data_IF_106463042146
#
_entry.id   IF_106463042146
#
_cell.length_a   1.000
_cell.length_b   1.000
_cell.length_c   1.000
_cell.angle_alpha   90.00
_cell.angle_beta   90.00
_cell.angle_gamma   90.00
#
_symmetry.space_group_name_H-M   'P 1'
#
loop_
_entity.id
_entity.type
_entity.pdbx_description
1 polymer ?
#
# COMPACT_ATOMS: atom_id res chain seq x y z
N UNK A 1 24.49 0.80 9.13
CA UNK A 1 23.78 1.52 10.50
C UNK A 1 22.78 1.14 9.66
N UNK A 2 21.40 0.36 10.66
CA UNK A 2 19.91 0.29 10.22
C UNK A 2 19.46 1.50 10.06
N UNK A 3 18.24 1.65 9.57
CA UNK A 3 17.23 2.87 9.47
C UNK A 3 16.43 3.07 10.64
N UNK A 4 16.95 4.02 11.65
CA UNK A 4 16.18 4.35 12.61
C UNK A 4 14.89 5.19 12.34
N UNK A 5 14.58 5.50 11.02
CA UNK A 5 13.00 6.29 11.01
C UNK A 5 11.67 5.46 11.70
N UNK A 6 11.21 5.95 12.42
CA UNK A 6 9.83 5.17 12.70
C UNK A 6 8.82 5.24 11.61
N UNK A 7 8.98 4.06 10.88
CA UNK A 7 7.82 3.40 9.68
C UNK A 7 6.40 3.19 10.39
N UNK A 8 5.63 3.38 10.27
CA UNK A 8 4.44 2.59 10.27
C UNK A 8 3.38 2.69 8.76
N UNK A 9 2.94 1.39 8.95
CA UNK A 9 1.88 0.75 7.93
C UNK A 9 0.62 0.25 8.70
N UNK A 10 -0.50 0.61 7.84
CA UNK A 10 -1.96 0.66 8.03
C UNK A 10 -2.36 -0.81 6.80
N UNK A 11 -2.71 -1.42 7.30
CA UNK A 11 -3.48 -2.33 6.49
C UNK A 11 -4.97 -2.27 7.60
N UNK A 12 -5.87 -2.68 5.83
CA UNK A 12 -7.15 -2.21 6.50
C UNK A 12 -7.94 -3.06 5.92
N UNK A 13 -9.81 -3.29 5.93
CA UNK A 13 -10.17 -3.87 5.56
C UNK A 13 -10.96 -2.96 5.10
N UNK A 14 -11.83 -3.09 3.97
CA UNK A 14 -12.53 -1.64 2.94
C UNK A 14 -13.77 -1.76 3.91
N UNK A 15 -13.60 -0.29 4.04
CA UNK A 15 -15.11 0.47 4.92
C UNK A 15 -14.23 0.60 6.19
N UNK A 16 -13.19 0.45 6.59
CA UNK A 16 -13.45 0.63 8.32
C UNK A 16 -12.57 1.40 8.55
N UNK A 17 -11.93 1.93 8.08
CA UNK A 17 -11.94 3.70 8.17
C UNK A 17 -10.54 3.79 8.74
N UNK A 18 -9.64 2.79 8.11
CA UNK A 18 -8.07 2.61 8.25
C UNK A 18 -7.22 3.72 7.78
N UNK A 19 -8.14 4.25 6.75
CA UNK A 19 -7.23 5.60 6.03
C UNK A 19 -6.94 7.18 6.60
N UNK A 20 -8.20 7.22 7.41
CA UNK A 20 -8.90 7.99 8.28
C UNK A 20 -7.97 8.23 9.87
N UNK A 21 -7.72 6.73 10.04
CA UNK A 21 -6.71 6.84 11.30
C UNK A 21 -5.22 6.57 11.10
N UNK A 22 -4.84 6.53 9.34
CA UNK A 22 -3.60 6.54 9.29
C UNK A 22 -3.39 7.81 9.25
N UNK A 23 -4.32 8.72 8.90
CA UNK A 23 -4.28 10.40 8.29
C UNK A 23 -4.02 11.08 9.76
N UNK A 24 -4.57 10.69 11.00
CA UNK A 24 -4.65 11.22 11.82
C UNK A 24 -3.49 10.87 13.04
N UNK A 25 -3.36 9.84 12.64
CA UNK A 25 -2.18 9.18 13.82
C UNK A 25 -0.67 10.01 13.01
N UNK A 26 -0.52 9.99 11.28
CA UNK A 26 0.60 10.94 10.72
C UNK A 26 0.38 12.22 11.45
N UNK A 27 -0.76 13.06 11.68
CA UNK A 27 -0.89 14.37 11.93
C UNK A 27 -0.51 14.95 13.11
N UNK A 28 -1.35 13.51 14.13
CA UNK A 28 -0.67 13.62 15.17
C UNK A 28 1.07 13.71 16.14
N UNK A 29 1.55 12.29 15.07
CA UNK A 29 2.66 12.47 15.58
C UNK A 29 3.87 13.15 14.41
N UNK A 30 3.76 14.13 13.50
CA UNK A 30 4.33 14.79 12.68
C UNK A 30 4.96 14.11 11.82
N UNK A 31 4.45 13.02 11.20
CA UNK A 31 4.49 12.16 9.73
C UNK A 31 4.13 12.49 8.63
N UNK A 32 5.05 12.01 7.95
CA UNK A 32 4.34 12.34 6.47
C UNK A 32 3.55 10.95 6.13
N UNK A 33 2.46 11.44 5.40
CA UNK A 33 1.32 10.56 4.90
C UNK A 33 1.56 9.68 3.97
N UNK A 34 1.35 8.61 3.27
CA UNK A 34 1.84 8.40 2.22
C UNK A 34 0.55 7.09 1.69
N UNK A 35 -0.47 7.58 0.81
CA UNK A 35 -1.26 6.71 0.18
C UNK A 35 -0.97 6.36 -1.02
N UNK A 36 -1.96 7.18 -2.01
CA UNK A 36 -2.42 7.26 -3.73
C UNK A 36 -0.76 8.01 -4.19
N UNK A 37 -0.27 8.72 -3.61
CA UNK A 37 1.09 9.62 -3.94
C UNK A 37 2.03 8.30 -4.72
N UNK A 38 2.31 7.07 -3.51
CA UNK A 38 3.06 6.15 -4.16
C UNK A 38 2.57 5.38 -5.39
N UNK A 39 1.68 5.69 -6.24
CA UNK A 39 1.32 5.51 -7.19
C UNK A 39 2.20 6.15 -8.51
N UNK A 40 1.98 7.63 -8.15
CA UNK A 40 2.14 8.22 -9.17
C UNK A 40 3.68 8.78 -9.08
N UNK A 41 4.79 8.31 -7.95
CA UNK A 41 6.05 8.44 -7.79
C UNK A 41 6.45 7.29 -8.76
N UNK A 42 5.57 6.30 -8.64
CA UNK A 42 5.98 4.77 -8.98
C UNK A 42 5.97 5.16 -10.63
N UNK A 43 4.89 5.92 -10.96
CA UNK A 43 4.56 6.12 -12.41
C UNK A 43 5.96 6.75 -13.00
N UNK A 44 6.44 7.94 -12.23
CA UNK A 44 7.37 8.95 -12.29
C UNK A 44 8.65 7.85 -12.71
N UNK A 45 9.06 7.20 -11.96
CA UNK A 45 10.40 6.30 -12.02
C UNK A 45 10.02 5.40 -13.25
N UNK A 46 9.13 4.47 -13.52
CA UNK A 46 9.04 3.59 -14.64
C UNK A 46 8.95 4.07 -15.65
N UNK A 47 8.53 5.77 -15.85
CA UNK A 47 8.02 6.04 -17.06
C UNK A 47 6.77 5.44 -17.77
N UNK A 48 5.71 4.27 -17.01
CA UNK A 48 4.58 3.97 -17.35
C UNK A 48 3.35 4.83 -16.71
N UNK A 49 2.30 5.18 -17.38
CA UNK A 49 1.36 5.99 -16.76
C UNK A 49 1.00 5.40 -15.76
N UNK A 50 0.39 6.07 -15.14
CA UNK A 50 -0.30 6.04 -13.41
C UNK A 50 -1.77 5.32 -13.96
N UNK A 51 -2.29 5.10 -14.83
CA UNK A 51 -3.54 4.23 -15.18
C UNK A 51 -3.56 2.77 -15.36
N UNK A 52 -1.93 2.92 -15.54
CA UNK A 52 -1.60 1.31 -15.23
C UNK A 52 -1.41 0.68 -14.09
N UNK A 53 -0.92 1.62 -13.34
CA UNK A 53 -0.80 1.10 -11.60
C UNK A 53 -1.90 1.08 -10.90
N UNK A 54 -3.27 1.96 -11.44
CA UNK A 54 -4.08 1.77 -10.98
C UNK A 54 -5.27 0.47 -11.43
N UNK A 55 -5.13 0.05 -12.57
CA UNK A 55 -5.54 -0.95 -13.01
C UNK A 55 -4.76 -2.10 -12.41
N UNK A 56 -4.03 -1.93 -12.39
CA UNK A 56 -3.03 -3.10 -11.66
C UNK A 56 -3.66 -3.36 -9.84
N UNK A 57 -3.43 -2.31 -9.79
CA UNK A 57 -4.02 -2.57 -8.18
C UNK A 57 -5.48 -2.59 -7.97
N UNK A 58 -6.46 -2.12 -8.95
CA UNK A 58 -7.84 -2.85 -8.71
C UNK A 58 -7.98 -4.37 -9.41
N UNK A 59 -7.19 -4.62 -9.89
CA UNK A 59 -7.17 -6.56 -10.61
C UNK A 59 -6.63 -7.20 -9.59
N UNK A 60 -5.28 -6.26 -8.81
CA UNK A 60 -4.86 -7.36 -7.81
C UNK A 60 -5.37 -7.47 -6.42
N UNK A 61 -6.09 -6.59 -5.68
CA UNK A 61 -7.37 -7.12 -4.83
C UNK A 61 -7.06 -7.48 -3.98
N UNK A 62 -8.27 -8.86 -3.51
CA UNK A 62 -7.97 -10.05 -2.47
C UNK A 62 -6.79 -10.84 -2.72
N UNK A 63 -6.66 -10.91 -4.56
CA UNK A 63 -5.77 -11.80 -4.97
C UNK A 63 -3.87 -11.24 -4.71
N UNK A 64 -3.78 -9.99 -4.35
CA UNK A 64 -2.44 -9.62 -4.03
C UNK A 64 -1.60 -10.45 -2.95
N UNK A 65 -1.78 -10.74 -1.78
CA UNK A 65 -2.34 -11.38 -0.41
C UNK A 65 -1.80 -12.73 -0.81
N UNK A 66 -2.52 -13.43 -1.78
CA UNK A 66 -1.98 -15.11 -2.24
C UNK A 66 -1.45 -15.01 -3.36
N UNK A 67 -1.23 -14.08 -4.08
CA UNK A 67 0.02 -14.09 -4.79
C UNK A 67 1.63 -14.08 -4.07
N UNK A 68 1.48 -12.87 -3.17
CA UNK A 68 2.28 -12.51 -2.72
C UNK A 68 3.20 -13.78 -1.38
N UNK A 69 2.04 -14.53 -0.89
CA UNK A 69 2.14 -15.27 0.03
C UNK A 69 3.17 -16.46 -0.47
N UNK A 70 2.48 -17.30 -1.70
CA UNK A 70 3.03 -17.88 -2.48
C UNK A 70 4.66 -17.50 -3.58
N UNK A 71 4.56 -16.45 -3.21
CA UNK A 71 6.03 -15.67 -4.08
C UNK A 71 7.35 -15.97 -3.34
N UNK A 72 8.77 -16.23 -3.69
CA UNK A 72 9.72 -16.48 -3.42
C UNK A 72 10.23 -14.75 -3.28
N UNK A 73 11.21 -14.61 -2.27
CA UNK A 73 11.41 -13.41 -1.98
C UNK A 73 11.96 -12.89 -2.98
N UNK A 74 13.01 -13.43 -3.44
CA UNK A 74 13.47 -12.89 -4.72
C UNK A 74 12.95 -12.16 -6.02
N UNK A 75 11.42 -12.85 -6.07
CA UNK A 75 10.56 -11.79 -7.17
C UNK A 75 10.05 -11.09 -6.74
N UNK A 76 9.40 -10.63 -5.82
CA UNK A 76 8.89 -9.57 -5.14
C UNK A 76 9.45 -8.37 -4.89
N UNK A 77 11.22 -8.67 -4.06
CA UNK A 77 12.02 -7.33 -3.92
C UNK A 77 13.46 -7.62 -5.19
N UNK A 78 13.52 -7.71 -6.37
CA UNK A 78 13.68 -8.15 -7.40
C UNK A 78 13.58 -6.16 -7.90
N UNK A 79 14.52 -5.93 -8.68
CA UNK A 79 14.62 -4.73 -9.23
C UNK A 79 13.60 -4.46 -10.29
N UNK A 80 13.11 -3.78 -10.72
CA UNK A 80 12.09 -3.88 -11.46
C UNK A 80 12.77 -3.52 -12.74
N UNK A 81 12.24 -3.94 -13.81
CA UNK A 81 12.69 -4.34 -15.10
C UNK A 81 12.38 -3.51 -16.20
N UNK A 82 12.72 -2.63 -16.48
CA UNK A 82 12.98 -1.07 -17.65
C UNK A 82 12.57 -1.79 -19.28
N UNK A 83 12.84 -3.08 -19.01
CA UNK A 83 12.91 -4.47 -20.27
C UNK A 83 11.63 -5.16 -20.28
N UNK A 84 11.21 -5.53 -21.74
CA UNK A 84 9.89 -6.68 -21.49
C UNK A 84 8.61 -6.27 -21.07
N UNK A 85 7.42 -6.31 -20.56
CA UNK A 85 6.62 -6.46 -19.75
C UNK A 85 6.95 -5.76 -19.03
N UNK A 86 7.15 -4.50 -18.99
CA UNK A 86 7.09 -3.34 -17.51
C UNK A 86 5.64 -3.26 -17.46
N UNK A 87 4.50 -3.39 -18.18
CA UNK A 87 3.08 -3.49 -17.45
C UNK A 87 2.81 -4.05 -16.78
N UNK A 88 3.87 -5.13 -16.52
CA UNK A 88 3.37 -6.61 -15.31
C UNK A 88 2.65 -6.06 -14.20
N UNK A 89 1.68 -6.91 -14.13
CA UNK A 89 1.34 -6.24 -12.08
C UNK A 89 2.70 -6.17 -11.23
N UNK A 90 3.19 -7.91 -11.34
CA UNK A 90 4.73 -7.65 -10.80
C UNK A 90 5.74 -6.61 -11.32
N UNK A 91 6.09 -6.79 -12.13
CA UNK A 91 6.74 -5.18 -12.47
C UNK A 91 6.76 -4.20 -11.85
N UNK A 92 4.98 -3.77 -12.14
CA UNK A 92 4.56 -2.62 -11.62
C UNK A 92 4.52 -2.23 -9.86
N UNK A 93 4.13 -3.25 -8.99
CA UNK A 93 4.53 -3.69 -7.71
C UNK A 93 6.07 -3.83 -7.43
N UNK A 94 6.95 -3.71 -8.15
CA UNK A 94 8.40 -4.09 -7.92
C UNK A 94 8.72 -2.10 -8.02
N UNK A 95 7.89 -1.27 -8.79
CA UNK A 95 8.40 0.10 -8.14
C UNK A 95 7.82 0.70 -7.69
N UNK A 96 6.57 0.19 -7.12
CA UNK A 96 6.20 0.34 -5.55
C UNK A 96 6.81 0.24 -4.63
N UNK A 97 7.42 -0.86 -4.40
CA UNK A 97 8.28 -1.90 -3.25
C UNK A 97 9.49 -0.68 -3.39
N UNK A 98 10.13 -0.40 -4.81
CA UNK A 98 11.40 0.41 -4.76
C UNK A 98 10.99 2.17 -3.71
N UNK A 99 10.30 2.39 -4.42
CA UNK A 99 9.17 3.57 -3.96
C UNK A 99 9.28 4.13 -2.61
N UNK A 100 8.72 2.80 -1.82
CA UNK A 100 8.29 2.72 -0.61
C UNK A 100 9.40 2.67 0.55
N UNK A 101 10.59 1.72 0.23
CA UNK A 101 11.69 1.51 0.95
C UNK A 101 12.82 2.88 0.74
N UNK A 102 12.46 3.50 -0.63
CA UNK A 102 13.49 4.80 -0.79
C UNK A 102 12.74 5.94 0.53
N UNK A 103 11.39 6.02 0.44
CA UNK A 103 10.70 6.68 1.35
C UNK A 103 11.02 6.60 2.51
N UNK A 104 10.61 5.14 3.02
CA UNK A 104 10.89 5.27 4.12
C UNK A 104 12.53 5.36 4.73
N UNK A 105 13.37 5.07 3.95
CA UNK A 105 14.98 5.41 4.41
C UNK A 105 15.12 7.25 4.40
N UNK A 106 14.43 7.47 3.82
CA UNK A 106 14.22 9.45 3.81
C UNK A 106 13.78 9.36 4.82
N UNK A 107 12.57 9.70 5.03
CA UNK A 107 12.24 10.30 6.64
C UNK A 107 10.97 9.48 7.19
N UNK A 108 10.58 9.04 8.67
CA UNK A 108 9.57 9.03 9.07
C UNK A 108 8.58 8.90 8.50
N UNK A 109 7.35 8.06 8.44
CA UNK A 109 6.34 8.08 7.77
C UNK A 109 5.20 7.05 8.25
N UNK A 110 3.92 7.21 7.58
CA UNK A 110 3.04 6.71 7.67
C UNK A 110 2.32 5.72 5.78
N UNK A 111 2.34 4.57 5.81
CA UNK A 111 2.02 4.22 4.66
C UNK A 111 0.61 3.27 4.83
N UNK A 112 -0.41 3.81 3.91
CA UNK A 112 -1.90 3.05 4.33
C UNK A 112 -1.82 1.70 2.52
N UNK A 113 -2.11 1.04 3.00
CA UNK A 113 -2.35 0.05 2.30
C UNK A 113 -1.41 -0.65 1.38
N UNK A 114 -1.11 -0.96 -0.36
CA UNK A 114 -0.35 -1.30 -1.08
C UNK A 114 0.44 -2.81 -0.71
N UNK A 115 0.30 -3.58 0.31
CA UNK A 115 1.34 -4.10 1.06
C UNK A 115 2.39 -4.21 1.62
N UNK A 116 2.18 -2.27 1.85
CA UNK A 116 3.47 -1.67 2.51
C UNK A 116 4.22 -2.44 3.45
N UNK A 117 3.62 -2.97 4.53
CA UNK A 117 3.86 -3.89 5.87
C UNK A 117 4.30 -5.07 5.60
N UNK A 118 3.85 -5.76 4.31
CA UNK A 118 4.83 -7.14 3.80
C UNK A 118 6.26 -6.37 3.24
N UNK A 119 5.89 -5.74 2.19
CA UNK A 119 6.96 -4.96 1.43
C UNK A 119 8.31 -4.59 2.69
N UNK A 120 8.13 -3.81 3.63
CA UNK A 120 9.06 -2.98 4.51
C UNK A 120 9.53 -4.07 5.78
N UNK A 121 8.76 -5.31 6.25
CA UNK A 121 9.15 -6.47 6.80
C UNK A 121 10.13 -7.10 6.13
N UNK A 122 10.41 -6.93 4.84
CA UNK A 122 11.29 -8.07 4.21
C UNK A 122 12.56 -7.28 4.26
N UNK A 123 12.54 -6.13 4.97
CA UNK A 123 13.75 -4.83 4.19
C UNK A 123 14.90 -5.12 6.21
N UNK A 124 15.80 -5.70 6.14
CA UNK A 124 16.59 -6.13 7.21
C UNK A 124 17.59 -4.65 7.67
N UNK A 125 17.19 -3.96 6.84
CA UNK A 125 17.66 -2.55 7.42
C UNK A 125 16.55 -1.54 8.20
N UNK A 126 15.13 -1.78 7.74
CA UNK A 126 14.58 -1.14 8.45
C UNK A 126 14.25 -1.75 10.04
N UNK A 127 14.47 -0.76 11.18
CA UNK A 127 14.74 -1.03 12.32
C UNK A 127 13.02 -0.77 13.24
N UNK A 128 12.45 0.21 12.65
CA UNK A 128 11.57 0.64 13.79
C UNK A 128 10.43 0.23 13.08
N UNK A 129 9.93 -0.82 12.90
CA UNK A 129 8.58 -0.43 11.67
C UNK A 129 7.41 -1.52 12.96
N UNK A 130 6.50 0.01 12.81
CA UNK A 130 5.05 -0.98 13.27
C UNK A 130 3.88 -1.29 12.70
N UNK A 131 3.78 -2.52 12.10
CA UNK A 131 2.15 -2.54 11.73
C UNK A 131 1.37 -2.75 12.29
N UNK A 132 0.15 -2.15 11.46
CA UNK A 132 -1.45 -1.99 12.27
C UNK A 132 -2.27 -2.50 11.28
N UNK A 133 -3.43 -3.19 12.14
CA UNK A 133 -4.31 -3.85 11.19
C UNK A 133 -5.56 -3.14 11.35
N UNK A 134 -6.32 -2.41 10.37
CA UNK A 134 -7.55 -1.78 10.99
C UNK A 134 -8.62 -2.79 10.49
N UNK A 135 -9.51 -2.83 11.43
CA UNK A 135 -11.03 -3.58 11.41
C UNK A 135 -12.14 -3.17 12.00
N UNK A 136 -13.73 -3.22 11.19
CA UNK A 136 -14.22 -2.84 12.10
C UNK A 136 -15.78 -3.88 11.49
N UNK A 137 -16.95 -3.89 12.32
CA UNK A 137 -17.72 -4.79 12.28
C UNK A 137 -18.72 -4.19 10.56
N UNK A 138 -19.77 -5.71 10.31
CA UNK A 138 -19.70 -5.87 8.42
C UNK A 138 -20.54 -4.44 8.49
N UNK A 139 -21.66 -4.39 9.56
CA UNK A 139 -22.56 -3.65 9.51
C UNK A 139 -22.29 -1.66 9.37
N UNK A 140 -21.03 -1.32 10.08
CA UNK A 140 -20.12 0.04 10.16
C UNK A 140 -19.56 -0.02 9.11
N UNK A 141 -18.68 -1.29 8.28
CA UNK A 141 -18.25 -0.74 7.34
C UNK A 141 -19.11 -0.71 6.18
N UNK A 142 -20.38 -1.32 5.81
CA UNK A 142 -21.51 -0.78 4.56
C UNK A 142 -21.75 0.51 4.73
N UNK A 143 -22.35 1.12 6.40
CA UNK A 143 -22.45 2.15 6.15
C UNK A 143 -21.48 3.49 6.01
N UNK A 144 -20.30 3.19 6.41
CA UNK A 144 -19.26 4.28 5.84
C UNK A 144 -18.78 3.82 4.52
N UNK A 145 -19.39 2.94 3.60
CA UNK A 145 -19.42 2.59 2.29
C UNK A 145 -19.82 3.44 1.28
N UNK A 146 -21.55 3.06 1.99
CA UNK A 146 -22.49 3.98 1.47
C UNK A 146 -22.48 5.63 1.53
N UNK A 147 -22.36 6.05 2.68
CA UNK A 147 -21.74 7.67 2.96
C UNK A 147 -20.37 8.22 2.30
N UNK A 148 -19.50 7.59 2.16
CA UNK A 148 -18.09 7.69 1.42
C UNK A 148 -18.24 7.97 -0.22
N UNK A 149 -18.83 6.59 -0.72
CA UNK A 149 -19.12 6.44 -2.22
C UNK A 149 -20.64 6.98 -2.49
N UNK A 150 -21.41 7.62 -1.55
CA UNK A 150 -22.36 8.10 -2.29
C UNK A 150 -23.44 6.55 -3.07
N UNK A 151 -23.37 5.54 -2.34
CA UNK A 151 -23.74 4.43 -3.18
C UNK A 151 -25.06 3.80 -2.06
N UNK A 152 -26.20 2.54 -3.04
CA UNK A 152 -26.80 1.82 -2.29
C UNK A 152 -26.37 0.66 -1.26
N UNK A 153 -26.45 0.32 -0.36
CA UNK A 153 -26.35 -0.78 0.48
C UNK A 153 -26.23 -2.15 -0.17
N UNK A 154 -27.09 -2.22 -1.36
CA UNK A 154 -26.96 -3.73 -1.83
C UNK A 154 -25.17 -3.05 -2.98
N UNK A 155 -24.83 -1.86 -3.35
CA UNK A 155 -23.94 -1.97 -4.50
C UNK A 155 -22.57 -1.87 -2.99
N UNK A 156 -22.38 -1.54 -1.97
CA UNK A 156 -22.08 -1.35 -0.34
C UNK A 156 -21.49 -2.33 0.12
N UNK A 157 -22.70 -3.37 -0.06
CA UNK A 157 -22.16 -5.35 0.77
C UNK A 157 -21.49 -6.33 -0.48
N UNK A 158 -21.15 -5.58 -1.56
CA UNK A 158 -20.67 -6.40 -2.72
C UNK A 158 -19.22 -5.82 -2.92
N UNK A 159 -18.68 -4.74 -2.38
CA UNK A 159 -17.45 -4.54 -2.17
C UNK A 159 -16.67 -5.05 -0.74
#
# INVERSE_FOLDING_TARGET
MGNKNLIITIEREYGSGGRIVGRKLAEELGLHFYDDEILKMASEKSAVGEEFFRLADEKAGNNLFHRLAGAKKADVFGKPSLKGDVTSPDNLFKFQAMVMRELAEQEPCVFVGRAAGYVLDQDEEIENLVRIFVYADRVRRVQRVMEVDCISEERAKKR
#
